data_IF_300659843779
#
_entry.id   IF_300659843779
#
_cell.length_a   1.000
_cell.length_b   1.000
_cell.length_c   1.000
_cell.angle_alpha   90.00
_cell.angle_beta   90.00
_cell.angle_gamma   90.00
#
_symmetry.space_group_name_H-M   'P 1'
#
loop_
_entity.id
_entity.type
_entity.pdbx_description
1 polymer ?
#
# COMPACT_ATOMS: atom_id res chain seq x y z
N UNK A 1 -33.71 -24.63 41.81
CA UNK A 1 -32.65 -25.68 40.78
C UNK A 1 -33.70 -25.27 39.45
N UNK A 2 -32.96 -24.43 38.62
CA UNK A 2 -33.62 -24.76 37.37
C UNK A 2 -32.66 -24.64 36.22
N UNK A 3 -32.51 -25.61 36.03
CA UNK A 3 -31.87 -26.70 34.63
C UNK A 3 -31.83 -25.48 33.40
N UNK A 4 -30.52 -25.14 32.61
CA UNK A 4 -30.36 -24.46 31.57
C UNK A 4 -29.79 -25.75 30.67
N UNK A 5 -31.07 -25.52 29.91
CA UNK A 5 -30.83 -26.50 28.44
C UNK A 5 -29.73 -26.07 27.46
N UNK A 6 -28.61 -26.95 27.25
CA UNK A 6 -27.63 -25.98 26.03
C UNK A 6 -28.74 -27.17 24.75
N UNK A 7 -28.83 -25.80 23.49
CA UNK A 7 -29.00 -26.01 22.20
C UNK A 7 -27.84 -26.43 21.33
N UNK A 8 -27.65 -27.60 20.86
CA UNK A 8 -26.58 -27.98 20.12
C UNK A 8 -26.99 -27.19 18.84
N UNK A 9 -27.03 -26.54 18.29
CA UNK A 9 -27.35 -26.72 16.25
C UNK A 9 -26.04 -26.79 15.83
N UNK A 10 -26.38 -27.75 14.80
CA UNK A 10 -25.49 -28.66 13.85
C UNK A 10 -25.92 -27.99 12.43
N UNK A 11 -24.75 -27.48 12.11
CA UNK A 11 -25.18 -26.67 10.65
C UNK A 11 -24.51 -27.98 9.45
N UNK A 12 -25.04 -28.59 8.39
CA UNK A 12 -24.57 -29.30 7.77
C UNK A 12 -24.43 -28.38 6.71
N UNK A 13 -23.28 -28.20 5.88
CA UNK A 13 -22.81 -28.32 4.70
C UNK A 13 -23.18 -29.03 3.93
N UNK A 14 -24.33 -28.52 2.90
CA UNK A 14 -24.31 -29.32 1.23
C UNK A 14 -23.00 -28.90 0.73
N UNK A 15 -22.37 -29.98 -0.24
CA UNK A 15 -21.10 -30.01 -0.87
C UNK A 15 -21.76 -30.28 -2.29
N UNK A 16 -22.01 -29.28 -3.39
CA UNK A 16 -22.64 -29.18 -4.67
C UNK A 16 -21.33 -29.32 -5.19
N UNK A 17 -20.99 -30.81 -6.08
CA UNK A 17 -20.13 -31.59 -6.58
C UNK A 17 -20.60 -31.02 -8.00
N UNK A 18 -19.72 -30.31 -8.49
CA UNK A 18 -19.24 -29.67 -10.11
C UNK A 18 -18.32 -30.54 -10.29
N UNK A 19 -18.43 -31.51 -11.52
CA UNK A 19 -17.80 -31.91 -11.91
C UNK A 19 -17.28 -31.36 -13.72
N UNK A 20 -16.01 -31.11 -13.48
CA UNK A 20 -14.72 -30.45 -14.46
C UNK A 20 -13.89 -31.27 -14.90
N UNK A 21 -13.85 -32.21 -15.97
CA UNK A 21 -13.25 -32.63 -16.71
C UNK A 21 -11.88 -32.10 -16.80
N UNK A 22 -10.75 -33.03 -16.69
CA UNK A 22 -9.24 -33.28 -17.02
C UNK A 22 -8.40 -32.23 -17.89
N UNK A 23 -7.85 -31.55 -16.80
CA UNK A 23 -6.28 -31.24 -17.00
C UNK A 23 -5.93 -31.49 -16.20
N UNK A 24 -4.36 -32.41 -15.71
CA UNK A 24 -3.46 -32.82 -16.09
C UNK A 24 -2.28 -31.98 -16.01
N UNK A 25 -2.50 -31.06 -14.28
CA UNK A 25 -1.57 -30.89 -13.74
C UNK A 25 -0.66 -31.31 -12.44
N UNK A 26 0.13 -31.25 -12.06
CA UNK A 26 0.88 -31.79 -11.02
C UNK A 26 0.89 -30.72 -9.91
N UNK A 27 0.02 -31.70 -9.16
CA UNK A 27 -0.36 -31.14 -7.74
C UNK A 27 0.86 -31.25 -6.63
N UNK A 28 1.92 -30.07 -6.67
CA UNK A 28 3.03 -30.36 -5.42
C UNK A 28 1.53 -29.53 -4.61
N UNK A 29 1.40 -31.03 -3.18
CA UNK A 29 0.73 -30.35 -2.45
C UNK A 29 2.07 -29.39 -1.44
N UNK A 30 1.81 -28.41 -1.47
CA UNK A 30 2.48 -27.82 -0.25
C UNK A 30 1.88 -28.22 1.12
N UNK A 31 2.43 -28.50 2.02
CA UNK A 31 1.90 -28.88 3.41
C UNK A 31 2.27 -27.93 4.07
N UNK A 32 1.30 -26.66 4.05
CA UNK A 32 1.71 -24.96 4.74
C UNK A 32 1.56 -25.87 6.14
N UNK A 33 2.66 -25.79 7.21
CA UNK A 33 2.67 -26.00 8.62
C UNK A 33 0.91 -25.60 8.95
N UNK A 34 0.01 -26.23 9.79
CA UNK A 34 -1.32 -25.47 10.14
C UNK A 34 -0.57 -24.66 11.38
N UNK A 35 0.27 -24.54 11.86
CA UNK A 35 0.72 -24.05 13.62
C UNK A 35 1.23 -22.36 12.98
N UNK A 36 1.47 -22.08 11.89
CA UNK A 36 2.24 -20.68 11.82
C UNK A 36 0.22 -19.93 10.96
N UNK A 37 -0.02 -19.55 12.26
CA UNK A 37 -1.57 -18.46 12.28
C UNK A 37 -2.77 -18.71 11.72
N UNK A 38 -3.56 -19.31 12.45
CA UNK A 38 -4.92 -19.17 12.21
C UNK A 38 -5.61 -18.04 12.66
N UNK A 39 -5.94 -17.47 10.74
CA UNK A 39 -6.63 -16.41 10.56
C UNK A 39 -8.25 -16.54 11.28
N UNK A 40 -8.36 -15.42 12.47
CA UNK A 40 -9.68 -15.10 12.94
C UNK A 40 -10.03 -13.27 11.87
N UNK A 41 -10.79 -13.88 11.23
CA UNK A 41 -11.01 -12.69 10.59
C UNK A 41 -12.19 -11.46 11.45
N UNK A 42 -12.84 -12.53 12.57
CA UNK A 42 -13.29 -11.91 13.67
C UNK A 42 -12.91 -10.65 14.35
N UNK A 43 -11.55 -10.56 14.09
CA UNK A 43 -10.29 -9.62 14.89
C UNK A 43 -10.50 -8.39 14.65
N UNK A 44 -10.72 -7.99 13.72
CA UNK A 44 -10.16 -6.94 13.41
C UNK A 44 -11.51 -6.21 12.97
N UNK A 45 -12.93 -5.99 12.99
CA UNK A 45 -13.93 -5.40 13.84
C UNK A 45 -13.85 -4.64 15.00
N UNK A 46 -13.61 -5.77 15.99
CA UNK A 46 -13.20 -4.98 16.96
C UNK A 46 -11.86 -4.23 17.42
N UNK A 47 -10.94 -4.61 16.55
CA UNK A 47 -9.68 -3.69 16.90
C UNK A 47 -9.94 -2.07 16.15
N UNK A 48 -10.56 -2.20 15.30
CA UNK A 48 -11.09 -0.89 14.69
C UNK A 48 -12.40 -0.29 15.14
N UNK A 49 -12.82 -0.62 15.84
CA UNK A 49 -14.50 -0.47 16.42
C UNK A 49 -14.34 1.04 16.66
N UNK A 50 -15.49 2.05 16.29
CA UNK A 50 -15.75 3.06 16.01
C UNK A 50 -15.05 3.97 14.92
N UNK A 51 -14.03 3.67 13.75
CA UNK A 51 -13.99 3.96 12.96
C UNK A 51 -14.81 3.88 11.25
N UNK A 52 -16.15 2.96 11.61
CA UNK A 52 -16.88 2.90 10.26
C UNK A 52 -17.24 3.96 9.60
N UNK A 53 -17.52 4.83 9.81
CA UNK A 53 -18.45 6.16 9.19
C UNK A 53 -17.57 7.47 9.28
N UNK A 54 -16.16 7.52 9.84
CA UNK A 54 -15.09 7.93 9.80
C UNK A 54 -14.47 9.03 8.48
N UNK A 55 -14.39 9.96 8.45
CA UNK A 55 -13.39 10.67 7.23
C UNK A 55 -12.57 11.37 7.67
N UNK A 56 -11.53 11.65 6.93
CA UNK A 56 -10.36 12.84 7.00
C UNK A 56 -9.50 13.15 8.48
N UNK A 57 -9.45 13.71 9.09
CA UNK A 57 -9.15 14.09 10.14
C UNK A 57 -9.81 13.36 11.21
N UNK A 58 -10.94 13.54 11.13
CA UNK A 58 -11.36 12.61 12.74
C UNK A 58 -11.30 10.99 12.50
N UNK A 59 -11.29 10.38 10.99
CA UNK A 59 -10.72 8.92 11.12
C UNK A 59 -9.25 8.99 11.37
N UNK A 60 -8.33 10.23 10.37
CA UNK A 60 -6.70 9.60 11.01
C UNK A 60 -6.17 9.94 12.83
N UNK A 61 -7.10 10.46 13.50
CA UNK A 61 -7.38 10.87 15.01
C UNK A 61 -7.90 9.46 15.37
N UNK A 62 -8.56 9.04 15.27
CA UNK A 62 -9.21 7.77 15.92
C UNK A 62 -8.30 6.70 15.75
N UNK A 63 -7.65 6.19 14.32
CA UNK A 63 -6.74 5.11 13.93
C UNK A 63 -5.41 5.70 14.83
N UNK A 64 -5.11 6.88 15.22
CA UNK A 64 -3.95 7.02 15.52
C UNK A 64 -4.10 6.40 17.26
N UNK A 65 -5.12 7.04 17.88
CA UNK A 65 -5.64 6.40 19.35
C UNK A 65 -5.03 5.18 19.70
N UNK A 66 -6.19 4.11 18.25
CA UNK A 66 -5.95 2.92 18.11
C UNK A 66 -4.44 2.29 18.25
N UNK A 67 -3.67 3.21 17.61
CA UNK A 67 -2.13 1.88 17.14
C UNK A 67 -0.67 2.57 17.69
N UNK A 68 -0.89 3.76 18.47
CA UNK A 68 0.06 4.61 19.04
C UNK A 68 0.29 3.44 19.91
N UNK A 69 -0.10 3.41 20.85
CA UNK A 69 0.64 2.51 21.92
C UNK A 69 0.62 0.72 21.19
N UNK A 70 2.52 1.16 20.96
CA UNK A 70 2.93 -0.13 20.72
C UNK A 70 4.16 -0.77 21.55
N UNK A 71 4.33 -1.92 21.53
CA UNK A 71 5.74 -2.48 22.39
C UNK A 71 6.90 -2.20 21.50
N UNK A 72 7.59 -1.24 21.97
CA UNK A 72 9.18 -0.67 21.18
C UNK A 72 10.13 -2.01 21.66
N UNK A 73 10.89 -2.18 20.10
CA UNK A 73 11.74 -3.48 20.04
C UNK A 73 13.22 -2.65 20.16
N UNK A 74 13.91 -3.39 21.04
CA UNK A 74 15.50 -2.70 20.53
C UNK A 74 15.76 -3.11 19.24
N UNK A 75 16.75 -1.65 18.62
CA UNK A 75 17.21 -1.83 17.43
C UNK A 75 18.05 -2.89 16.73
N UNK A 76 18.70 -3.58 18.08
CA UNK A 76 19.43 -4.92 17.69
C UNK A 76 18.39 -6.19 17.29
N UNK A 77 17.56 -6.14 18.49
CA UNK A 77 16.60 -7.17 18.20
C UNK A 77 15.50 -6.84 16.88
N UNK A 78 15.46 -6.02 16.09
CA UNK A 78 14.86 -5.62 14.93
C UNK A 78 15.84 -6.98 14.17
N UNK A 79 16.71 -7.46 13.89
CA UNK A 79 17.18 -8.03 12.75
C UNK A 79 16.82 -9.49 13.35
N UNK A 80 16.23 -10.13 14.21
CA UNK A 80 15.49 -11.67 14.73
C UNK A 80 14.17 -11.45 13.76
N UNK A 81 13.66 -10.03 14.75
CA UNK A 81 12.12 -9.93 13.82
C UNK A 81 11.96 -9.67 12.51
N UNK A 82 12.78 -8.92 11.67
CA UNK A 82 12.96 -9.21 10.30
C UNK A 82 13.22 -10.79 9.87
N UNK A 83 13.71 -11.57 10.50
CA UNK A 83 14.59 -13.06 9.98
C UNK A 83 13.07 -13.83 9.65
N UNK A 84 11.83 -13.13 11.36
CA UNK A 84 10.63 -14.05 11.07
C UNK A 84 10.01 -13.35 10.26
N UNK A 85 9.47 -12.75 10.52
CA UNK A 85 8.17 -11.28 9.54
C UNK A 85 8.36 -11.48 7.78
N UNK A 86 9.63 -11.65 7.78
CA UNK A 86 9.99 -11.31 6.49
C UNK A 86 10.76 -12.79 5.89
N UNK A 87 10.50 -13.66 6.26
CA UNK A 87 11.46 -14.99 5.94
C UNK A 87 10.61 -15.10 4.72
N UNK A 88 11.42 -16.31 3.83
CA UNK A 88 11.00 -16.16 2.30
C UNK A 88 10.28 -17.72 2.61
N UNK A 89 9.16 -17.58 1.89
CA UNK A 89 8.04 -18.68 2.25
C UNK A 89 8.51 -20.21 1.48
N UNK A 90 9.63 -19.95 1.01
CA UNK A 90 9.51 -21.57 -0.28
C UNK A 90 11.22 -21.71 0.51
N UNK A 91 11.77 -20.82 1.51
CA UNK A 91 13.27 -21.39 2.06
C UNK A 91 13.35 -20.60 3.48
N UNK A 92 12.93 -21.08 4.49
CA UNK A 92 13.16 -20.44 5.74
C UNK A 92 14.19 -20.29 6.01
N UNK A 93 15.54 -20.84 5.86
CA UNK A 93 16.81 -19.77 5.87
C UNK A 93 17.18 -18.84 4.91
N UNK A 94 16.08 -18.34 4.64
CA UNK A 94 16.78 -16.78 3.76
C UNK A 94 15.58 -15.89 4.10
N UNK A 95 15.58 -15.02 3.88
CA UNK A 95 14.52 -13.41 4.06
C UNK A 95 14.24 -13.22 2.38
N UNK A 96 13.41 -12.30 2.42
CA UNK A 96 12.62 -11.97 1.01
C UNK A 96 13.06 -10.40 1.37
N UNK A 97 14.14 -10.02 0.49
CA UNK A 97 14.52 -8.64 0.16
C UNK A 97 13.66 -7.70 -0.64
N UNK A 98 13.54 -6.58 0.10
CA UNK A 98 11.79 -6.01 0.00
C UNK A 98 11.79 -5.36 -1.52
N UNK A 99 12.83 -4.49 -1.88
CA UNK A 99 12.97 -3.96 -3.44
C UNK A 99 12.94 -4.62 -4.56
N UNK A 100 13.88 -5.92 -4.07
CA UNK A 100 14.28 -6.63 -5.13
C UNK A 100 13.32 -7.69 -5.00
N UNK A 101 12.61 -8.46 -4.20
CA UNK A 101 12.32 -9.71 -3.91
C UNK A 101 12.48 -10.80 -4.42
N UNK A 102 13.55 -10.67 -4.05
CA UNK A 102 14.75 -11.30 -3.93
C UNK A 102 14.60 -12.43 -2.82
N UNK A 103 15.25 -13.75 -3.02
CA UNK A 103 15.39 -14.37 -1.70
C UNK A 103 16.84 -14.29 -1.31
N UNK A 104 17.64 -14.17 -0.30
CA UNK A 104 18.96 -14.17 0.30
C UNK A 104 18.93 -14.35 1.35
N UNK A 105 20.26 -15.23 1.83
CA UNK A 105 20.15 -16.02 2.91
C UNK A 105 20.17 -14.92 4.32
N UNK A 106 19.03 -15.38 5.59
CA UNK A 106 19.22 -14.82 6.58
C UNK A 106 19.97 -14.39 7.41
N UNK A 107 21.53 -14.83 7.32
CA UNK A 107 22.77 -14.48 8.06
C UNK A 107 24.10 -13.28 7.04
N UNK A 108 23.24 -13.08 5.94
CA UNK A 108 24.08 -12.32 4.63
C UNK A 108 24.30 -10.97 5.81
N UNK A 109 23.78 -10.29 6.45
CA UNK A 109 23.56 -9.24 7.21
C UNK A 109 24.73 -8.80 6.83
N UNK A 110 24.56 -6.85 6.70
CA UNK A 110 25.03 -5.87 6.86
C UNK A 110 25.16 -5.24 8.24
N UNK A 111 26.03 -5.63 9.38
CA UNK A 111 26.23 -5.14 10.66
C UNK A 111 25.31 -5.96 11.90
N UNK A 112 25.08 -7.25 11.56
CA UNK A 112 24.94 -7.55 12.76
C UNK A 112 25.62 -8.72 13.12
N UNK A 113 27.12 -8.06 13.66
CA UNK A 113 28.18 -8.93 13.77
C UNK A 113 29.12 -9.34 12.08
N UNK A 114 28.65 -9.01 10.79
CA UNK A 114 28.92 -9.57 9.59
C UNK A 114 29.62 -8.09 9.29
N UNK A 115 30.75 -8.20 8.57
CA UNK A 115 31.15 -7.48 7.32
C UNK A 115 29.83 -7.30 6.30
N UNK A 116 30.02 -5.58 6.10
CA UNK A 116 28.97 -5.07 4.78
C UNK A 116 29.79 -5.46 3.84
N UNK A 117 29.18 -6.07 2.57
CA UNK A 117 29.98 -6.76 1.46
C UNK A 117 28.57 -6.09 0.63
N UNK A 118 28.57 -5.89 -0.89
CA UNK A 118 27.83 -6.00 -2.27
C UNK A 118 26.94 -7.00 -1.70
N UNK A 119 26.89 -8.52 -1.01
CA UNK A 119 25.93 -9.19 -1.51
C UNK A 119 24.89 -9.08 0.26
N UNK A 120 25.31 -8.64 1.00
CA UNK A 120 24.66 -8.09 1.88
C UNK A 120 23.48 -7.75 1.59
N UNK A 121 22.41 -7.95 3.14
CA UNK A 121 21.38 -6.92 3.48
C UNK A 121 21.34 -6.33 4.55
N UNK A 122 20.62 -5.36 4.71
CA UNK A 122 20.39 -4.49 5.75
C UNK A 122 19.12 -3.94 6.41
N UNK A 123 18.93 -3.06 7.15
CA UNK A 123 17.58 -2.50 7.97
C UNK A 123 17.21 -1.41 6.97
N UNK A 124 16.25 -1.34 6.22
CA UNK A 124 16.22 -0.05 5.19
C UNK A 124 14.80 0.31 6.30
N UNK A 125 14.87 1.74 6.61
CA UNK A 125 14.03 2.39 6.79
C UNK A 125 12.94 3.19 5.88
N UNK A 126 11.83 2.72 5.71
CA UNK A 126 11.27 3.15 4.70
C UNK A 126 10.89 4.29 4.32
N UNK A 127 10.14 4.96 5.89
CA UNK A 127 10.65 6.24 5.80
C UNK A 127 11.79 6.61 6.30
N UNK A 128 12.70 7.37 6.42
CA UNK A 128 14.44 8.32 5.82
C UNK A 128 14.59 8.55 7.64
N UNK A 129 15.21 8.16 8.73
CA UNK A 129 15.47 9.01 9.85
C UNK A 129 15.63 10.39 9.26
N UNK A 130 16.75 10.61 8.46
CA UNK A 130 17.21 11.92 8.06
C UNK A 130 16.15 12.94 7.78
N UNK A 131 14.96 12.71 7.40
CA UNK A 131 13.79 13.39 7.03
C UNK A 131 12.83 13.46 9.12
N UNK A 132 13.08 12.52 9.55
CA UNK A 132 12.10 13.23 10.77
C UNK A 132 13.39 13.18 11.84
N UNK A 133 14.58 13.48 11.72
CA UNK A 133 15.72 13.37 12.60
C UNK A 133 15.57 12.20 13.94
N UNK A 134 14.80 10.93 13.36
CA UNK A 134 14.85 10.00 14.51
C UNK A 134 15.68 9.30 14.43
N UNK A 135 16.14 8.68 15.51
CA UNK A 135 17.51 8.01 15.52
C UNK A 135 16.47 6.41 16.45
N UNK A 136 17.55 5.43 16.58
CA UNK A 136 17.02 4.14 16.54
C UNK A 136 17.71 3.83 18.40
N UNK A 137 17.51 4.31 19.15
CA UNK A 137 17.31 4.28 20.52
C UNK A 137 16.05 4.13 20.96
N UNK A 138 15.94 3.07 21.86
CA UNK A 138 14.74 2.25 22.12
C UNK A 138 13.71 4.26 22.58
N UNK A 139 14.07 5.28 22.99
CA UNK A 139 13.46 6.33 23.42
C UNK A 139 13.02 7.65 21.85
N UNK A 140 13.33 6.97 20.69
CA UNK A 140 13.21 7.31 19.82
C UNK A 140 12.53 6.23 18.87
N UNK A 141 11.13 6.00 19.24
CA UNK A 141 10.32 4.81 18.95
C UNK A 141 10.67 4.68 17.26
N UNK A 142 9.45 5.10 16.21
CA UNK A 142 9.86 5.31 14.87
C UNK A 142 11.25 4.89 13.88
N UNK A 143 12.26 4.75 15.02
CA UNK A 143 13.38 3.89 14.22
C UNK A 143 13.38 2.52 14.85
N UNK A 144 12.49 2.33 15.43
CA UNK A 144 12.88 0.46 15.33
C UNK A 144 11.29 -0.15 14.90
N UNK A 145 10.07 1.29 14.74
CA UNK A 145 9.14 0.66 14.15
C UNK A 145 9.05 -0.80 12.95
N UNK A 146 8.69 -1.78 13.43
CA UNK A 146 8.87 -2.94 12.29
C UNK A 146 7.63 -2.42 10.96
N UNK A 147 7.00 -1.67 11.36
CA UNK A 147 6.02 -1.63 10.32
C UNK A 147 6.68 -0.59 9.08
N UNK A 148 7.84 -0.07 9.55
CA UNK A 148 8.58 1.27 8.65
C UNK A 148 9.82 0.20 8.61
N UNK A 149 10.13 -1.03 8.66
CA UNK A 149 11.82 -1.53 8.75
C UNK A 149 11.37 -3.02 7.80
N UNK A 150 12.20 -2.95 6.52
CA UNK A 150 12.21 -4.15 5.72
C UNK A 150 13.82 -4.15 5.70
N UNK A 151 14.03 -5.75 5.39
CA UNK A 151 15.08 -6.26 4.93
C UNK A 151 15.37 -5.71 3.07
N UNK A 152 16.52 -4.87 3.03
CA UNK A 152 16.73 -4.29 1.53
C UNK A 152 18.84 -4.80 1.68
N UNK A 153 18.93 -5.11 0.17
CA UNK A 153 20.05 -4.96 -0.32
C UNK A 153 20.89 -3.63 0.73
N UNK A 154 22.17 -3.66 0.69
CA UNK A 154 22.77 -2.85 1.31
C UNK A 154 23.30 -2.03 -0.03
N UNK A 155 23.78 -2.38 -1.31
CA UNK A 155 23.99 -1.46 -1.85
C UNK A 155 22.90 -0.77 -2.41
N UNK A 156 21.18 -1.21 -2.82
CA UNK A 156 20.17 -0.57 -3.13
C UNK A 156 19.95 0.06 -2.29
N UNK A 157 20.04 0.24 -0.68
CA UNK A 157 19.55 0.87 0.60
C UNK A 157 20.85 2.29 0.50
N UNK A 158 21.50 1.79 0.22
CA UNK A 158 22.48 3.03 -0.15
C UNK A 158 22.32 3.74 -1.39
N UNK A 159 21.70 3.41 -2.20
CA UNK A 159 21.17 4.30 -3.56
C UNK A 159 19.82 4.87 -3.57
N UNK A 160 19.46 4.19 -2.19
CA UNK A 160 17.91 4.94 -2.21
C UNK A 160 17.84 5.93 -1.49
N UNK A 161 18.94 5.91 -0.38
CA UNK A 161 19.33 6.74 0.64
C UNK A 161 18.33 7.28 1.48
N UNK A 162 18.06 8.84 1.21
CA UNK A 162 17.25 9.36 2.07
C UNK A 162 15.70 9.75 0.91
N UNK A 163 16.22 9.86 -0.64
CA UNK A 163 15.46 9.79 -1.53
C UNK A 163 13.82 9.77 -0.75
N UNK A 164 12.92 10.99 -1.57
CA UNK A 164 11.75 11.10 -1.34
C UNK A 164 11.08 9.90 -2.34
N UNK A 165 9.89 8.93 -2.03
CA UNK A 165 8.94 8.61 -2.78
C UNK A 165 8.31 9.01 -3.74
N UNK A 166 8.27 8.43 -5.04
CA UNK A 166 7.79 9.23 -6.50
C UNK A 166 8.09 8.86 -7.48
N UNK A 167 7.86 9.25 -8.40
CA UNK A 167 7.81 8.92 -9.84
C UNK A 167 9.03 8.97 -10.18
N UNK A 168 10.07 8.29 -10.96
CA UNK A 168 11.69 8.41 -11.50
C UNK A 168 11.54 8.30 -13.12
N UNK A 169 12.46 8.20 -13.82
CA UNK A 169 12.83 8.01 -14.92
C UNK A 169 13.55 7.44 -15.47
N UNK A 170 14.78 7.20 -14.64
CA UNK A 170 16.26 6.51 -15.00
C UNK A 170 16.12 4.98 -13.75
N UNK A 171 15.80 3.52 -14.91
CA UNK A 171 16.41 2.88 -14.04
C UNK A 171 17.29 2.45 -13.45
N UNK A 172 16.78 1.63 -12.11
CA UNK A 172 18.38 1.47 -11.37
C UNK A 172 19.10 0.04 -12.11
N UNK A 173 20.94 0.29 -12.33
CA UNK A 173 21.53 -0.67 -12.89
C UNK A 173 21.15 -2.44 -11.75
N UNK A 174 20.91 -2.53 -10.64
CA UNK A 174 21.20 -3.20 -10.11
C UNK A 174 19.68 -3.53 -9.35
N UNK A 175 18.71 -3.17 -9.17
CA UNK A 175 17.42 -2.83 -9.29
C UNK A 175 16.58 -2.59 -10.53
N UNK A 176 16.44 -3.66 -11.68
CA UNK A 176 16.05 -3.29 -13.02
C UNK A 176 14.64 -2.93 -13.10
N UNK A 177 13.59 -3.37 -11.97
CA UNK A 177 12.52 -2.98 -11.72
C UNK A 177 12.22 -1.99 -11.28
N UNK A 178 12.94 -0.99 -10.27
CA UNK A 178 13.04 0.24 -9.78
C UNK A 178 13.72 1.15 -10.42
N UNK A 179 13.12 2.82 -10.45
CA UNK A 179 13.79 3.78 -10.97
C UNK A 179 14.26 4.64 -9.78
N UNK A 180 15.15 5.62 -10.39
CA UNK A 180 15.73 6.30 -9.58
C UNK A 180 16.15 7.95 -10.49
N UNK A 181 15.96 9.06 -9.57
CA UNK A 181 15.82 10.44 -10.23
C UNK A 181 17.14 10.82 -9.02
N UNK A 182 17.63 11.91 -9.23
CA UNK A 182 18.24 12.81 -7.45
C UNK A 182 17.38 12.50 -6.98
N UNK A 183 16.36 13.31 -6.53
CA UNK A 183 15.21 13.19 -5.22
C UNK A 183 14.31 12.50 -5.27
N UNK A 184 14.12 11.21 -6.24
CA UNK A 184 13.19 10.31 -5.98
C UNK A 184 13.69 9.10 -6.18
N UNK A 185 13.49 8.11 -5.44
CA UNK A 185 13.25 6.67 -5.77
C UNK A 185 11.49 6.09 -5.85
N UNK A 186 11.29 5.53 -7.12
CA UNK A 186 10.31 4.30 -7.63
C UNK A 186 10.77 3.07 -7.04
N UNK A 187 9.98 2.44 -6.72
CA UNK A 187 10.13 0.99 -6.07
C UNK A 187 9.42 0.11 -7.48
N UNK A 188 9.98 -0.99 -7.31
CA UNK A 188 9.38 -2.02 -8.19
C UNK A 188 7.67 -1.89 -8.33
N UNK A 189 6.81 -2.18 -9.23
CA UNK A 189 5.72 -2.56 -9.38
C UNK A 189 4.89 -3.19 -8.27
N UNK A 190 5.45 -4.37 -8.16
CA UNK A 190 5.09 -5.36 -7.11
C UNK A 190 5.61 -4.89 -5.42
N UNK A 191 5.81 -3.72 -5.16
CA UNK A 191 6.10 -3.56 -3.75
C UNK A 191 5.85 -1.55 -3.53
N UNK A 192 5.41 -1.08 -4.83
CA UNK A 192 4.92 0.12 -4.58
C UNK A 192 3.74 0.59 -3.38
N UNK A 193 2.76 -0.62 -3.50
CA UNK A 193 1.81 -0.44 -2.26
C UNK A 193 2.43 -0.87 -1.18
N UNK A 194 3.09 -1.75 -0.59
CA UNK A 194 3.67 -2.02 0.43
C UNK A 194 4.63 -0.75 0.75
N UNK A 195 5.23 0.00 -0.10
CA UNK A 195 5.86 1.33 0.46
C UNK A 195 4.99 1.97 0.87
N UNK A 196 3.72 2.64 -0.04
CA UNK A 196 2.94 3.30 0.33
C UNK A 196 2.22 2.93 1.19
N UNK A 197 1.44 2.01 2.01
CA UNK A 197 1.32 1.62 3.24
C UNK A 197 1.65 1.85 4.51
N UNK A 198 3.44 1.42 4.43
CA UNK A 198 4.56 1.84 5.04
C UNK A 198 4.43 2.99 5.38
N UNK A 199 4.27 3.87 4.30
CA UNK A 199 4.59 5.71 4.52
C UNK A 199 3.31 6.16 5.00
N UNK A 200 2.37 5.55 5.01
CA UNK A 200 0.99 6.11 5.18
C UNK A 200 0.49 5.78 6.73
N UNK A 201 1.10 4.14 7.23
CA UNK A 201 1.11 4.08 8.55
C UNK A 201 2.53 5.11 9.26
N UNK A 202 3.68 5.05 8.98
CA UNK A 202 4.43 6.23 9.33
C UNK A 202 4.09 7.57 10.00
N UNK A 203 3.20 8.40 8.43
CA UNK A 203 2.32 9.68 9.07
C UNK A 203 1.30 9.66 9.71
N UNK A 204 0.40 8.92 10.01
CA UNK A 204 -0.70 8.30 10.97
C UNK A 204 -0.10 8.35 12.50
N UNK A 205 0.86 7.21 12.30
CA UNK A 205 1.06 6.81 13.62
C UNK A 205 2.12 8.06 14.20
N UNK A 206 3.09 9.03 13.89
CA UNK A 206 4.24 9.60 14.61
C UNK A 206 3.44 10.98 13.79
N UNK A 207 2.51 11.73 14.79
CA UNK A 207 2.29 13.20 14.50
C UNK A 207 2.48 14.41 15.92
N UNK A 208 4.08 13.93 16.02
CA UNK A 208 4.66 14.40 17.62
C UNK A 208 4.15 14.65 19.23
N UNK A 209 3.31 13.72 19.02
CA UNK A 209 3.09 13.40 20.52
C UNK A 209 3.76 12.96 21.25
N UNK A 210 4.09 13.26 22.38
CA UNK A 210 5.09 12.72 23.38
C UNK A 210 6.69 13.05 22.89
N UNK A 211 6.80 13.91 22.15
CA UNK A 211 8.32 13.94 21.72
C UNK A 211 8.72 13.18 20.63
N UNK A 212 7.55 12.06 20.42
CA UNK A 212 7.92 11.35 19.06
C UNK A 212 8.10 12.77 17.89
N UNK A 213 8.86 11.68 16.83
CA UNK A 213 8.41 12.75 15.66
C UNK A 213 7.25 13.24 15.10
N UNK A 214 7.41 14.32 14.14
CA UNK A 214 5.99 14.83 13.88
C UNK A 214 6.44 14.70 12.11
N UNK A 215 5.50 13.22 12.04
CA UNK A 215 5.83 12.60 10.66
C UNK A 215 4.88 13.39 9.52
N UNK A 216 5.36 13.68 8.39
CA UNK A 216 3.46 14.43 7.31
C UNK A 216 4.34 14.55 6.21
N UNK A 217 3.50 13.58 5.05
CA UNK A 217 3.53 13.25 3.84
C UNK A 217 3.09 14.30 3.02
N UNK A 218 3.62 14.95 1.95
CA UNK A 218 3.84 16.06 1.44
C UNK A 218 3.50 15.89 -0.11
N UNK A 219 3.13 16.71 -0.63
CA UNK A 219 2.95 16.82 -2.19
C UNK A 219 4.21 17.67 -2.74
N UNK A 220 5.00 16.88 -3.60
CA UNK A 220 6.38 17.62 -4.15
C UNK A 220 7.37 17.36 -3.34
N UNK A 221 8.49 17.46 -4.22
CA UNK A 221 9.68 16.53 -3.59
C UNK A 221 10.39 17.43 -2.24
N UNK A 222 10.89 16.95 -0.97
CA UNK A 222 11.39 17.45 0.10
C UNK A 222 12.80 17.29 0.50
N UNK A 223 13.63 17.15 -0.98
CA UNK A 223 15.05 16.90 -0.79
C UNK A 223 15.63 18.00 -1.51
N UNK A 224 16.66 18.57 -0.56
CA UNK A 224 17.74 17.95 0.43
C UNK A 224 16.80 18.06 1.52
N UNK A 225 16.47 16.83 2.30
CA UNK A 225 16.44 16.65 3.86
C UNK A 225 16.30 17.15 4.50
N UNK A 226 15.70 18.13 5.27
CA UNK A 226 16.36 18.85 6.30
C UNK A 226 15.92 18.56 7.95
N UNK A 227 15.52 17.47 8.04
CA UNK A 227 14.77 16.66 9.54
C UNK A 227 13.42 17.08 10.03
N UNK A 228 13.27 17.97 8.85
CA UNK A 228 11.50 18.85 9.48
C UNK A 228 10.12 17.71 9.14
N UNK A 229 10.73 16.36 9.28
CA UNK A 229 9.67 15.38 9.46
C UNK A 229 8.61 15.44 8.03
N UNK A 230 8.96 15.87 6.75
CA UNK A 230 8.39 15.74 5.45
C UNK A 230 9.11 14.65 4.97
N UNK A 231 8.04 13.81 3.68
CA UNK A 231 8.42 13.32 3.38
C UNK A 231 7.05 13.03 1.91
N UNK A 232 7.85 13.36 0.45
CA UNK A 232 6.90 13.63 -0.75
C UNK A 232 6.98 12.09 -1.20
N UNK A 233 6.09 12.14 -2.40
CA UNK A 233 5.39 12.77 -2.50
C UNK A 233 3.78 12.35 -2.78
N UNK A 234 3.16 12.47 -1.50
CA UNK A 234 1.65 12.25 -1.06
C UNK A 234 1.14 11.65 -2.47
N UNK A 235 0.52 12.18 -3.48
CA UNK A 235 -0.83 11.94 -4.18
C UNK A 235 0.36 10.71 -5.39
N UNK A 236 1.33 10.49 -5.29
CA UNK A 236 2.59 9.36 -6.12
C UNK A 236 1.74 8.30 -5.73
N UNK A 237 2.52 8.43 -4.21
CA UNK A 237 2.09 7.54 -3.31
C UNK A 237 0.35 6.94 -3.23
N UNK A 238 -0.43 7.77 -2.91
CA UNK A 238 -1.55 7.78 -2.76
C UNK A 238 -2.10 6.77 -3.85
N UNK A 239 -1.53 6.73 -5.14
CA UNK A 239 -1.92 5.92 -6.30
C UNK A 239 -1.18 4.76 -6.71
N UNK A 240 0.11 4.70 -5.92
CA UNK A 240 0.29 3.53 -5.70
C UNK A 240 0.10 2.67 -4.43
N UNK A 241 -0.51 2.89 -3.56
CA UNK A 241 -1.50 1.74 -3.44
C UNK A 241 -2.98 1.48 -3.51
N UNK A 242 -2.95 2.50 -4.24
CA UNK A 242 -4.40 1.33 -5.66
C UNK A 242 -3.95 0.72 -7.11
N UNK A 243 -2.55 0.74 -7.54
CA UNK A 243 -2.20 -0.27 -8.24
C UNK A 243 -1.05 -1.19 -7.43
N UNK A 244 -1.19 -1.16 -6.69
CA UNK A 244 -0.18 -2.75 -6.12
C UNK A 244 -1.42 -2.79 -4.60
N UNK A 245 -2.49 -3.63 -4.99
CA UNK A 245 -3.42 -3.93 -3.80
C UNK A 245 -2.55 -4.83 -2.10
N UNK A 246 -3.31 -4.59 -1.49
CA UNK A 246 -2.26 -5.88 0.10
C UNK A 246 -2.41 -7.11 -0.97
N UNK A 247 -1.17 -7.80 -0.47
CA UNK A 247 -0.98 -9.06 -0.39
C UNK A 247 -0.90 -9.84 0.15
N UNK A 248 -1.53 -11.09 0.25
CA UNK A 248 -1.21 -12.20 1.12
C UNK A 248 -0.52 -12.03 2.15
N UNK A 249 0.94 -12.10 1.78
CA UNK A 249 2.12 -11.75 2.46
C UNK A 249 2.56 -10.47 3.12
N UNK A 250 1.59 -9.27 2.97
CA UNK A 250 1.20 -8.10 3.93
C UNK A 250 0.49 -8.32 4.25
N UNK A 251 -0.29 -9.31 4.43
CA UNK A 251 -1.67 -9.71 5.81
C UNK A 251 -0.59 -10.48 6.87
N UNK A 252 0.00 -11.04 5.92
CA UNK A 252 0.76 -12.25 7.49
C UNK A 252 2.27 -11.33 7.84
N UNK A 253 2.96 -10.49 7.00
CA UNK A 253 3.68 -9.81 8.07
C UNK A 253 2.78 -8.70 8.83
N UNK A 254 1.87 -8.10 8.59
CA UNK A 254 1.06 -7.36 9.48
C UNK A 254 0.48 -8.08 10.73
N UNK A 255 0.23 -9.58 10.56
CA UNK A 255 -0.14 -10.20 12.07
C UNK A 255 1.00 -10.71 12.36
N UNK A 256 2.40 -10.60 12.07
CA UNK A 256 3.37 -11.24 12.52
C UNK A 256 4.10 -9.79 13.58
N UNK A 257 4.13 -9.05 12.77
CA UNK A 257 4.40 -7.41 13.57
C UNK A 257 3.40 -7.41 14.95
N UNK A 258 2.03 -7.58 14.38
CA UNK A 258 1.00 -7.62 15.63
C UNK A 258 1.45 -8.49 16.86
N UNK A 259 1.82 -9.58 16.23
CA UNK A 259 2.28 -10.34 17.91
C UNK A 259 3.50 -9.87 18.72
N UNK A 260 4.52 -9.26 17.93
CA UNK A 260 5.80 -8.86 18.60
C UNK A 260 5.68 -7.01 19.37
N UNK A 261 4.70 -6.45 18.50
CA UNK A 261 4.63 -4.82 18.99
C UNK A 261 3.31 -4.31 19.23
N UNK A 262 2.06 -5.02 18.78
CA UNK A 262 0.78 -5.13 19.58
C UNK A 262 -0.36 -4.29 18.72
N UNK A 263 0.45 -3.65 18.00
CA UNK A 263 -0.08 -3.19 16.85
C UNK A 263 -0.15 -3.14 15.52
N UNK A 264 -1.10 -2.49 14.80
CA UNK A 264 -1.46 -3.14 13.10
C UNK A 264 -1.32 -2.04 12.19
N UNK A 265 -0.87 -2.23 11.25
CA UNK A 265 -0.81 -1.24 10.21
C UNK A 265 -2.44 -1.38 9.57
N UNK A 266 -3.16 -0.02 9.51
CA UNK A 266 -4.31 -0.31 9.33
C UNK A 266 -4.72 -0.12 7.72
N UNK A 267 -3.71 0.54 7.04
CA UNK A 267 -4.32 0.33 5.83
C UNK A 267 -4.04 -1.37 5.13
N UNK A 268 -3.21 -2.24 5.53
CA UNK A 268 -3.03 -3.15 5.51
C UNK A 268 -4.24 -3.89 5.68
N UNK A 269 -5.02 -3.99 6.96
CA UNK A 269 -6.29 -4.44 7.45
C UNK A 269 -7.44 -4.40 6.98
N UNK A 270 -7.80 -2.58 6.43
CA UNK A 270 -8.59 -2.03 5.16
C UNK A 270 -7.73 -0.82 4.93
N UNK A 271 -7.52 -1.09 3.63
CA UNK A 271 -7.32 -0.14 2.29
C UNK A 271 -7.80 1.11 2.03
N UNK A 272 -9.20 0.95 1.98
CA UNK A 272 -9.82 1.89 1.84
C UNK A 272 -9.68 3.18 2.89
N UNK A 273 -9.21 2.96 4.24
CA UNK A 273 -8.38 4.08 5.10
C UNK A 273 -8.06 5.19 4.14
N UNK A 274 -6.88 4.79 3.59
CA UNK A 274 -5.92 5.98 2.58
C UNK A 274 -7.03 6.66 1.68
N UNK A 275 -7.57 6.40 1.08
CA UNK A 275 -8.91 6.96 0.27
C UNK A 275 -9.65 7.83 1.38
N UNK A 276 -10.64 7.39 2.36
CA UNK A 276 -11.11 8.06 3.18
C UNK A 276 -10.10 9.08 3.73
N UNK A 277 -9.10 9.07 4.16
CA UNK A 277 -8.47 10.35 5.02
C UNK A 277 -7.68 10.93 4.01
N UNK A 278 -7.28 10.55 2.87
CA UNK A 278 -6.23 11.82 2.27
C UNK A 278 -6.86 11.57 0.18
N UNK A 279 -8.20 11.04 0.09
CA UNK A 279 -8.74 11.01 -1.09
C UNK A 279 -9.13 12.22 -1.74
N UNK A 280 -10.01 13.19 -0.80
CA UNK A 280 -10.69 14.24 -1.28
C UNK A 280 -9.26 15.21 -1.53
N UNK A 281 -8.05 15.47 -0.97
CA UNK A 281 -6.83 16.26 -1.55
C UNK A 281 -6.50 15.93 -2.32
N UNK A 282 -6.18 14.39 -2.62
CA UNK A 282 -5.46 13.84 -3.96
C UNK A 282 -6.27 13.83 -5.33
N UNK A 283 -7.14 13.22 -4.71
CA UNK A 283 -8.50 13.01 -6.22
C UNK A 283 -8.50 14.52 -6.78
N UNK A 284 -8.88 15.81 -5.69
CA UNK A 284 -9.29 17.07 -6.08
C UNK A 284 -7.73 17.54 -7.30
N UNK A 285 -6.53 17.59 -6.31
CA UNK A 285 -5.66 17.76 -7.25
C UNK A 285 -5.51 17.23 -8.97
N UNK A 286 -5.46 16.37 -9.03
CA UNK A 286 -5.53 15.41 -10.56
C UNK A 286 -7.06 15.64 -10.84
N UNK A 287 -7.49 16.84 -10.83
CA UNK A 287 -8.97 16.77 -11.37
C UNK A 287 -9.17 18.19 -12.13
N UNK A 288 -8.44 17.65 -13.45
CA UNK A 288 -7.85 19.46 -14.00
C UNK A 288 -9.46 20.31 -14.45
N UNK A 289 -10.25 20.18 -14.90
CA UNK A 289 -11.66 20.47 -15.20
C UNK A 289 -12.90 20.67 -14.03
N UNK A 290 -12.57 19.83 -12.70
CA UNK A 290 -13.29 19.78 -12.00
C UNK A 290 -14.70 19.33 -12.03
N UNK A 291 -14.73 18.04 -12.49
CA UNK A 291 -16.03 17.30 -12.60
C UNK A 291 -16.07 16.47 -11.94
N UNK A 292 -15.34 15.84 -11.04
CA UNK A 292 -15.05 15.02 -9.96
C UNK A 292 -14.86 13.68 -10.26
N UNK A 293 -13.73 13.70 -11.17
CA UNK A 293 -12.73 12.70 -12.05
C UNK A 293 -11.60 12.81 -11.96
N UNK A 294 -10.97 12.12 -11.44
CA UNK A 294 -9.56 12.23 -11.92
C UNK A 294 -8.50 12.55 -13.45
N UNK A 295 -8.23 13.01 -14.05
CA UNK A 295 -7.02 13.00 -14.86
C UNK A 295 -6.59 11.35 -15.30
N UNK A 296 -6.47 10.87 -14.58
CA UNK A 296 -5.86 9.57 -14.76
C UNK A 296 -6.92 8.42 -15.49
N UNK A 297 -8.07 8.58 -15.00
CA UNK A 297 -9.30 8.04 -15.43
C UNK A 297 -10.35 8.41 -16.28
N UNK A 298 -9.81 9.94 -16.06
CA UNK A 298 -10.88 10.91 -17.65
C UNK A 298 -10.36 10.94 -18.63
N UNK A 299 -11.09 10.31 -19.71
CA UNK A 299 -10.48 10.38 -20.95
C UNK A 299 -10.79 11.83 -21.45
N UNK A 300 -11.21 12.74 -20.88
CA UNK A 300 -11.53 14.50 -21.51
C UNK A 300 -10.87 15.47 -20.21
N UNK A 301 -9.93 15.10 -19.38
CA UNK A 301 -9.34 15.72 -18.62
C UNK A 301 -9.49 17.46 -18.59
N UNK A 302 -9.80 17.76 -19.85
CA UNK A 302 -9.88 19.58 -19.57
C UNK A 302 -11.78 19.79 -20.38
N UNK A 303 -12.24 19.12 -19.89
CA UNK A 303 -14.09 19.33 -20.36
C UNK A 303 -14.63 18.38 -19.50
N UNK A 304 -14.94 19.42 -18.55
CA UNK A 304 -16.07 19.38 -16.65
C UNK A 304 -17.65 18.65 -17.60
N UNK A 305 -17.72 18.54 -18.61
CA UNK A 305 -19.12 17.72 -18.88
C UNK A 305 -18.98 16.39 -19.80
N UNK A 306 -17.37 15.52 -19.48
CA UNK A 306 -17.27 14.24 -20.54
C UNK A 306 -16.19 13.88 -19.35
N UNK A 307 -16.41 12.82 -19.09
CA UNK A 307 -15.39 11.74 -18.80
C UNK A 307 -15.13 10.27 -18.93
N UNK A 308 -15.94 9.75 -19.98
CA UNK A 308 -16.07 8.91 -20.51
C UNK A 308 -16.19 8.36 -22.00
N UNK A 309 -15.55 7.83 -22.97
CA UNK A 309 -15.96 7.27 -24.11
C UNK A 309 -15.85 5.75 -24.37
N UNK A 310 -16.70 5.29 -23.97
CA UNK A 310 -17.31 3.68 -24.23
C UNK A 310 -16.72 3.14 -25.40
N UNK A 311 -17.22 3.78 -26.77
CA UNK A 311 -16.79 3.02 -28.03
C UNK A 311 -15.59 3.80 -28.70
N UNK A 312 -14.62 4.31 -27.98
CA UNK A 312 -13.27 5.08 -28.29
C UNK A 312 -13.26 5.75 -29.90
N UNK A 313 -14.55 6.49 -29.91
CA UNK A 313 -14.43 7.15 -31.29
C UNK A 313 -13.70 8.51 -31.24
N UNK A 314 -14.14 9.22 -29.86
CA UNK A 314 -13.31 10.70 -29.29
C UNK A 314 -14.90 11.78 -29.47
N UNK A 315 -15.72 11.18 -28.85
CA UNK A 315 -17.16 11.60 -28.36
C UNK A 315 -17.40 11.17 -27.01
N UNK A 316 -17.13 12.20 -25.75
CA UNK A 316 -17.47 11.71 -24.76
C UNK A 316 -19.25 10.94 -24.77
N UNK A 317 -19.57 10.05 -23.99
CA UNK A 317 -20.76 9.69 -23.67
C UNK A 317 -22.24 10.22 -23.36
N UNK A 318 -21.41 11.61 -22.72
CA UNK A 318 -22.98 12.59 -22.59
C UNK A 318 -23.09 13.67 -23.75
N UNK A 319 -22.76 13.32 -24.75
CA UNK A 319 -22.26 14.19 -25.96
C UNK A 319 -22.79 13.89 -27.19
N UNK A 320 -22.51 12.29 -27.29
CA UNK A 320 -22.72 11.10 -28.11
C UNK A 320 -23.71 10.43 -28.36
N UNK A 321 -25.00 10.31 -29.34
CA UNK A 321 -26.05 10.12 -29.65
C UNK A 321 -26.08 8.58 -29.58
N UNK A 322 -25.02 7.90 -29.76
CA UNK A 322 -24.81 6.40 -30.17
C UNK A 322 -23.31 5.87 -29.08
N UNK A 323 -23.51 5.95 -27.68
CA UNK A 323 -22.07 5.72 -26.96
C UNK A 323 -21.42 4.71 -26.68
N UNK A 324 -22.04 3.67 -27.75
CA UNK A 324 -21.52 2.64 -27.64
C UNK A 324 -21.24 1.94 -29.52
N UNK A 325 -21.11 3.16 -30.48
CA UNK A 325 -21.00 2.39 -31.85
C UNK A 325 -20.10 3.47 -32.50
N UNK A 326 -18.65 3.05 -32.49
CA UNK A 326 -17.47 3.88 -32.65
C UNK A 326 -17.98 4.23 -34.10
N UNK A 327 -18.32 3.67 -34.87
CA UNK A 327 -18.96 4.15 -36.48
C UNK A 327 -19.71 5.80 -36.61
N UNK A 328 -19.84 6.07 -35.44
CA UNK A 328 -21.54 7.41 -35.95
C UNK A 328 -20.64 8.49 -34.76
N UNK A 329 -19.90 9.22 -35.28
CA UNK A 329 -19.09 10.29 -34.78
C UNK A 329 -20.38 11.87 -34.47
N UNK A 330 -21.21 11.47 -35.08
CA UNK A 330 -22.23 12.99 -35.35
C UNK A 330 -23.00 12.76 -34.34
N UNK A 331 -23.67 13.85 -33.18
CA UNK A 331 -24.69 14.26 -32.98
C UNK A 331 -25.70 15.22 -33.91
N UNK A 332 -26.48 14.06 -34.54
CA UNK A 332 -27.74 15.17 -35.17
C UNK A 332 -28.64 15.90 -34.27
N UNK A 333 -28.37 17.33 -34.07
CA UNK A 333 -29.05 18.35 -33.66
C UNK A 333 -30.46 19.21 -34.58
N UNK A 334 -30.52 18.77 -35.75
CA UNK A 334 -31.11 19.33 -36.32
C UNK A 334 -31.41 18.34 -37.80
N UNK A 335 -32.63 17.42 -37.69
CA UNK A 335 -33.59 16.82 -38.80
C UNK A 335 -34.76 18.05 -39.29
N UNK A 336 -33.77 19.05 -40.50
CA UNK A 336 -34.47 19.83 -40.73
C UNK A 336 -35.74 18.83 -42.34
N UNK A 337 -36.99 18.46 -41.66
CA UNK A 337 -37.72 17.94 -42.71
C UNK A 337 -38.31 18.55 -43.93
N UNK A 338 -37.95 18.49 -44.98
CA UNK A 338 -37.70 18.94 -46.47
C UNK A 338 -39.71 19.46 -46.30
N UNK A 339 -39.88 20.70 -46.28
CA UNK A 339 -41.15 21.15 -46.74
C UNK A 339 -41.90 20.98 -47.92
N UNK A 340 -42.57 20.05 -48.38
CA UNK A 340 -43.00 19.81 -49.71
C UNK A 340 -43.98 20.91 -49.42
N UNK A 341 -43.87 22.26 -50.41
CA UNK A 341 -44.66 23.11 -50.88
C UNK A 341 -45.26 22.00 -52.04
N UNK A 342 -46.31 21.75 -52.33
CA UNK A 342 -47.12 21.74 -53.11
C UNK A 342 -47.77 23.27 -53.77
N UNK A 343 -47.75 23.19 -54.87
CA UNK A 343 -48.47 24.15 -55.29
C UNK A 343 -49.77 23.94 -56.36
#
# INVERSE_FOLDING_TARGET
MRGRGFVTFSVTIFFILVSLSNFSSSNTIINLDENKFTYNTYYYDEYYDGTGSLQGEFLHSELYDIIRNHTVVSYSAVWEHLRDIDEDPINSANVTLFYMQRSQSENDTCGDGNECTSQSWNREHIWPKSHGDFGTSMTKVAGTDLHALRPVDNTINSARSDKDFGNAETSHWECTECDSSTDFWEPANITKGDAARAVFYMDLRYNGFSNEPDLTLVNGSTEPSVGDGYLGELCVIYSWHFEDPVSDAEIERNNGIYQIQGNRNPFVDNPNFIANIWGDFCDYINDTDGDGFNDDIDIFPNNSSEWIDSDSDGVGDNSDAFPLDSTETVSYTHLTLPTNREV
#
